data_IF_487055170156
#
_entry.id   IF_487055170156
#
_cell.length_a   1.000
_cell.length_b   1.000
_cell.length_c   1.000
_cell.angle_alpha   90.00
_cell.angle_beta   90.00
_cell.angle_gamma   90.00
#
_symmetry.space_group_name_H-M   'P 1'
#
loop_
_entity.id
_entity.type
_entity.pdbx_description
1 polymer ?
#
# COMPACT_ATOMS: atom_id res chain seq x y z
N UNK A 1 -13.20 -46.31 -16.28
CA UNK A 1 -12.34 -45.81 -17.25
C UNK A 1 -13.93 -44.62 -18.10
N UNK A 2 -13.00 -43.49 -17.79
CA UNK A 2 -13.54 -42.25 -18.39
C UNK A 2 -14.75 -41.97 -17.78
N UNK A 3 -15.41 -41.07 -17.46
CA UNK A 3 -14.80 -39.25 -17.79
C UNK A 3 -14.56 -38.36 -16.65
N UNK A 4 -13.59 -37.80 -15.93
CA UNK A 4 -13.21 -36.76 -15.24
C UNK A 4 -12.79 -36.15 -16.45
N UNK A 5 -13.07 -34.19 -16.13
CA UNK A 5 -12.36 -33.37 -17.55
C UNK A 5 -13.67 -31.93 -16.87
N UNK A 6 -14.74 -31.97 -17.22
CA UNK A 6 -15.52 -31.06 -17.40
C UNK A 6 -16.06 -30.29 -16.79
N UNK A 7 -15.84 -30.07 -15.27
CA UNK A 7 -16.18 -29.24 -14.10
C UNK A 7 -15.49 -27.95 -13.57
N UNK A 8 -14.21 -27.97 -14.18
CA UNK A 8 -13.68 -26.94 -13.32
C UNK A 8 -13.36 -25.66 -13.96
N UNK A 9 -13.88 -25.76 -15.38
CA UNK A 9 -13.36 -24.61 -16.21
C UNK A 9 -14.34 -23.26 -16.18
N UNK A 10 -15.53 -23.78 -15.43
CA UNK A 10 -16.70 -22.40 -15.77
C UNK A 10 -17.09 -22.10 -14.09
N UNK A 11 -16.33 -22.39 -13.18
CA UNK A 11 -17.33 -21.81 -12.04
C UNK A 11 -16.63 -20.41 -11.66
N UNK A 12 -17.45 -19.43 -11.95
CA UNK A 12 -17.26 -17.92 -12.12
C UNK A 12 -16.56 -17.42 -10.59
N UNK A 13 -17.00 -17.81 -9.66
CA UNK A 13 -16.14 -17.84 -8.37
C UNK A 13 -14.45 -17.92 -8.69
N UNK A 14 -13.97 -19.05 -9.06
CA UNK A 14 -12.80 -19.40 -9.37
C UNK A 14 -12.03 -18.92 -10.12
N UNK A 15 -13.21 -18.07 -11.71
CA UNK A 15 -12.36 -17.35 -12.33
C UNK A 15 -12.16 -16.22 -11.64
N UNK A 16 -13.22 -15.50 -10.73
CA UNK A 16 -12.92 -14.15 -9.74
C UNK A 16 -11.52 -13.77 -9.20
N UNK A 17 -11.54 -15.35 -8.81
CA UNK A 17 -10.12 -15.41 -7.19
C UNK A 17 -9.24 -15.78 -8.33
N UNK A 18 -9.15 -16.36 -9.36
CA UNK A 18 -7.45 -16.51 -10.06
C UNK A 18 -7.62 -14.90 -10.96
N UNK A 19 -8.72 -14.42 -11.11
CA UNK A 19 -8.45 -12.55 -11.22
C UNK A 19 -7.55 -11.81 -10.51
N UNK A 20 -8.33 -12.13 -9.34
CA UNK A 20 -7.92 -11.25 -7.98
C UNK A 20 -6.50 -11.68 -8.03
N UNK A 21 -5.66 -12.86 -7.87
CA UNK A 21 -4.80 -13.45 -7.09
C UNK A 21 -3.50 -12.91 -8.63
N UNK A 22 -4.02 -12.80 -10.07
CA UNK A 22 -3.20 -11.92 -11.16
C UNK A 22 -2.45 -10.33 -10.70
N UNK A 23 -3.69 -9.81 -9.84
CA UNK A 23 -3.48 -8.52 -9.44
C UNK A 23 -1.84 -8.50 -8.79
N UNK A 24 -1.27 -9.55 -8.15
CA UNK A 24 -0.11 -9.64 -7.39
C UNK A 24 0.68 -9.54 -9.00
N UNK A 25 1.63 -8.18 -8.38
CA UNK A 25 2.93 -8.49 -9.35
C UNK A 25 4.46 -8.97 -8.87
N UNK A 26 3.97 -9.75 -7.94
CA UNK A 26 5.31 -10.59 -7.64
C UNK A 26 5.32 -12.02 -8.18
N UNK A 27 6.16 -12.46 -9.11
CA UNK A 27 5.88 -14.05 -9.73
C UNK A 27 5.54 -15.19 -9.09
N UNK A 28 6.54 -14.92 -8.00
CA UNK A 28 6.57 -16.56 -6.94
C UNK A 28 5.04 -16.36 -6.15
N UNK A 29 4.77 -15.25 -5.64
CA UNK A 29 3.78 -14.77 -4.71
C UNK A 29 2.78 -15.63 -5.19
N UNK A 30 2.71 -14.74 -6.71
CA UNK A 30 1.07 -15.01 -7.77
C UNK A 30 1.15 -16.74 -8.19
N UNK A 31 2.17 -16.81 -8.65
CA UNK A 31 2.20 -18.67 -8.92
C UNK A 31 1.94 -19.74 -7.33
N UNK A 32 2.47 -19.23 -6.13
CA UNK A 32 2.13 -19.63 -5.20
C UNK A 32 1.04 -20.37 -4.78
N UNK A 33 0.04 -18.48 -4.92
CA UNK A 33 -1.21 -18.55 -4.35
C UNK A 33 -2.02 -18.97 -5.69
N UNK A 34 -1.68 -19.22 -6.43
CA UNK A 34 -2.50 -19.55 -7.81
C UNK A 34 -2.56 -21.25 -7.75
N UNK A 35 -1.66 -21.67 -7.29
CA UNK A 35 -1.16 -23.31 -7.06
C UNK A 35 -1.84 -23.80 -5.89
N UNK A 36 -2.19 -22.65 -4.77
CA UNK A 36 -2.63 -22.81 -3.24
C UNK A 36 -3.64 -22.03 -3.04
N UNK A 37 -4.95 -21.79 -3.94
CA UNK A 37 -6.09 -21.04 -3.83
C UNK A 37 -6.78 -21.59 -2.31
N UNK A 38 -6.83 -22.57 -2.02
CA UNK A 38 -7.51 -23.00 -0.60
C UNK A 38 -6.96 -22.61 0.50
N UNK A 39 -5.58 -21.84 1.01
CA UNK A 39 -4.92 -20.94 1.64
C UNK A 39 -5.35 -19.64 1.69
N UNK A 40 -6.71 -19.33 1.13
CA UNK A 40 -6.91 -17.80 0.83
C UNK A 40 -8.28 -18.20 1.22
N UNK A 41 -8.66 -16.81 1.84
CA UNK A 41 -10.02 -16.38 2.48
C UNK A 41 -10.69 -15.37 1.87
N UNK A 42 -12.09 -14.90 2.06
CA UNK A 42 -12.69 -13.70 1.04
C UNK A 42 -12.03 -12.35 1.78
N UNK A 43 -11.45 -12.61 3.05
CA UNK A 43 -10.68 -11.49 3.82
C UNK A 43 -9.40 -11.01 2.56
N UNK A 44 -8.45 -12.22 2.61
CA UNK A 44 -7.20 -12.18 1.68
C UNK A 44 -7.61 -11.12 0.65
N UNK A 45 -8.82 -11.97 -0.10
CA UNK A 45 -9.30 -11.35 -1.90
C UNK A 45 -9.44 -10.28 -1.68
N UNK A 46 -10.08 -9.62 -0.66
CA UNK A 46 -9.97 -7.82 -0.17
C UNK A 46 -8.69 -7.10 -0.17
N UNK A 47 -7.95 -7.97 0.84
CA UNK A 47 -6.76 -7.50 0.92
C UNK A 47 -5.82 -7.57 -0.42
N UNK A 48 -5.93 -8.26 -1.48
CA UNK A 48 -4.99 -8.19 -2.50
C UNK A 48 -5.86 -6.90 -3.34
N UNK A 49 -6.63 -7.36 -3.58
CA UNK A 49 -7.99 -6.03 -4.46
C UNK A 49 -7.50 -4.20 -3.98
N UNK A 50 -7.41 -4.70 -2.18
CA UNK A 50 -7.14 -3.06 -1.96
C UNK A 50 -5.59 -3.00 -1.72
N UNK A 51 -4.81 -3.73 -1.81
CA UNK A 51 -2.88 -3.76 -1.84
C UNK A 51 -2.84 -3.15 -3.12
N UNK A 52 -3.42 -3.77 -4.62
CA UNK A 52 -3.09 -3.52 -5.88
C UNK A 52 -2.76 -2.52 -6.58
N UNK A 53 -1.80 -1.91 -7.31
CA UNK A 53 -1.82 -0.66 -7.38
C UNK A 53 -2.59 -0.45 -9.14
N UNK A 54 -3.56 -0.55 -8.49
CA UNK A 54 -4.07 -0.88 -10.33
C UNK A 54 -5.74 0.86 -9.78
N UNK A 55 -6.40 0.82 -10.78
CA UNK A 55 -6.83 2.10 -10.45
C UNK A 55 -7.97 1.73 -9.51
N UNK A 56 -8.43 2.89 -8.92
CA UNK A 56 -9.70 2.55 -7.98
C UNK A 56 -10.90 2.19 -8.49
N UNK A 57 -11.38 2.47 -9.37
CA UNK A 57 -12.41 1.90 -10.33
C UNK A 57 -12.81 0.53 -10.73
N UNK A 58 -11.18 0.08 -10.44
CA UNK A 58 -10.64 -1.43 -11.43
C UNK A 58 -10.93 -2.15 -9.75
N UNK A 59 -10.29 -1.55 -8.68
CA UNK A 59 -11.08 -2.09 -7.08
C UNK A 59 -11.75 -1.85 -7.11
N UNK A 60 -12.72 -1.14 -7.17
CA UNK A 60 -14.53 -0.91 -6.84
C UNK A 60 -14.70 -2.38 -7.86
N UNK A 61 -14.88 -1.88 -9.16
CA UNK A 61 -15.34 -3.32 -10.17
C UNK A 61 -14.86 -5.06 -9.45
N UNK A 62 -13.89 -5.14 -8.93
CA UNK A 62 -13.09 -6.77 -8.68
C UNK A 62 -14.13 -7.01 -7.43
N UNK A 63 -14.10 -6.24 -6.34
CA UNK A 63 -15.03 -5.87 -5.03
C UNK A 63 -16.57 -6.67 -5.67
N UNK A 64 -17.06 -6.14 -6.07
CA UNK A 64 -18.60 -5.78 -7.27
C UNK A 64 -18.58 -7.56 -7.26
N UNK A 65 -17.47 -8.13 -8.25
CA UNK A 65 -17.32 -9.40 -8.48
C UNK A 65 -17.26 -10.57 -7.58
N UNK A 66 -16.36 -9.89 -6.53
CA UNK A 66 -16.16 -10.80 -5.20
C UNK A 66 -17.60 -10.98 -4.52
N UNK A 67 -17.98 -10.28 -4.07
CA UNK A 67 -19.58 -10.16 -3.81
C UNK A 67 -20.51 -10.80 -4.48
N UNK A 68 -20.54 -10.73 -5.39
CA UNK A 68 -21.67 -11.89 -6.35
C UNK A 68 -21.06 -12.70 -6.76
N UNK A 69 -19.61 -13.19 -6.76
CA UNK A 69 -19.10 -14.83 -6.83
C UNK A 69 -19.48 -15.49 -5.14
N UNK A 70 -19.02 -14.76 -4.28
CA UNK A 70 -19.39 -15.13 -3.01
C UNK A 70 -20.81 -14.90 -1.93
N UNK A 71 -21.99 -14.82 -3.16
CA UNK A 71 -22.96 -14.88 -2.26
C UNK A 71 -23.86 -15.96 -2.83
N UNK A 72 -23.04 -16.51 -3.94
CA UNK A 72 -23.34 -18.20 -4.22
C UNK A 72 -22.86 -19.11 -3.39
N UNK A 73 -21.73 -19.07 -2.66
CA UNK A 73 -21.54 -19.87 -1.49
C UNK A 73 -21.64 -19.98 -0.37
N UNK A 74 -22.52 -21.33 0.05
CA UNK A 74 -23.33 -21.35 1.19
C UNK A 74 -22.37 -20.78 2.77
N UNK A 75 -21.05 -20.97 2.25
CA UNK A 75 -19.76 -21.33 3.34
C UNK A 75 -18.81 -20.25 3.93
N UNK A 76 -19.16 -19.09 2.94
CA UNK A 76 -17.74 -17.86 3.45
C UNK A 76 -18.69 -16.76 4.22
N UNK A 77 -18.04 -16.76 5.34
CA UNK A 77 -18.14 -15.69 5.85
C UNK A 77 -16.93 -14.32 6.60
N UNK A 78 -16.75 -13.20 5.76
CA UNK A 78 -15.98 -12.17 5.77
C UNK A 78 -15.78 -11.87 7.46
N UNK A 79 -14.45 -12.51 7.90
CA UNK A 79 -14.46 -12.42 9.13
C UNK A 79 -14.69 -11.02 9.74
N UNK A 80 -14.12 -10.17 8.54
CA UNK A 80 -14.18 -8.86 9.16
C UNK A 80 -14.65 -7.55 8.06
N UNK A 81 -14.79 -6.53 8.20
CA UNK A 81 -15.43 -5.98 7.42
C UNK A 81 -15.88 -6.36 6.08
N UNK A 82 -17.18 -6.34 5.46
CA UNK A 82 -17.34 -7.02 3.83
C UNK A 82 -16.51 -5.96 3.09
N UNK A 83 -16.38 -7.04 1.97
CA UNK A 83 -16.21 -6.23 0.82
C UNK A 83 -17.22 -4.81 0.02
N UNK A 84 -18.79 -5.46 0.76
CA UNK A 84 -19.71 -3.99 0.37
C UNK A 84 -19.62 -2.76 0.97
N UNK A 85 -18.84 -2.71 2.09
CA UNK A 85 -18.49 -1.46 2.46
C UNK A 85 -17.37 -0.93 2.27
N UNK A 86 -16.28 -1.70 1.41
CA UNK A 86 -15.53 -1.31 0.82
C UNK A 86 -15.61 -0.25 -0.43
N UNK A 87 -16.65 -0.73 -1.21
CA UNK A 87 -17.42 -0.34 -2.61
C UNK A 87 -18.17 0.70 -2.24
N UNK A 88 -18.81 1.20 -0.51
CA UNK A 88 -19.77 2.18 -0.15
C UNK A 88 -18.88 3.43 0.00
N UNK A 89 -17.35 3.07 0.48
CA UNK A 89 -16.59 3.87 0.83
C UNK A 89 -16.10 5.02 -0.47
N UNK A 90 -15.45 3.56 -1.80
CA UNK A 90 -15.14 4.01 -2.83
C UNK A 90 -16.13 4.68 -3.71
N UNK A 91 -17.21 4.62 -4.10
CA UNK A 91 -18.62 5.38 -4.15
C UNK A 91 -18.92 6.50 -3.46
N UNK A 92 -18.82 6.54 -2.05
CA UNK A 92 -18.74 8.21 -1.72
C UNK A 92 -17.35 9.16 -1.86
N UNK A 93 -16.13 8.50 -1.90
CA UNK A 93 -14.92 9.55 -2.57
C UNK A 93 -15.08 9.57 -3.97
N UNK A 94 -15.43 8.68 -4.96
CA UNK A 94 -15.72 9.04 -6.36
C UNK A 94 -16.49 10.16 -6.57
N UNK A 95 -17.95 9.99 -6.06
CA UNK A 95 -19.15 11.16 -5.91
C UNK A 95 -18.48 12.31 -5.25
N UNK A 96 -17.73 12.85 -4.17
CA UNK A 96 -17.41 13.73 -3.57
C UNK A 96 -16.39 14.53 -4.54
N UNK A 97 -15.50 13.21 -5.61
CA UNK A 97 -14.38 13.89 -6.14
C UNK A 97 -15.47 14.70 -7.82
N UNK A 98 -16.29 13.76 -8.05
CA UNK A 98 -17.39 14.45 -9.12
C UNK A 98 -18.12 15.83 -8.83
N UNK A 99 -18.32 15.85 -7.54
CA UNK A 99 -19.05 16.94 -7.13
C UNK A 99 -18.38 18.46 -6.98
N UNK A 100 -16.80 18.02 -7.34
CA UNK A 100 -15.85 19.34 -7.05
C UNK A 100 -16.45 20.81 -7.69
N UNK A 101 -17.08 20.95 -9.37
CA UNK A 101 -17.40 21.44 -10.13
C UNK A 101 -18.57 22.25 -9.51
N UNK A 102 -17.97 23.62 -9.33
CA UNK A 102 -19.04 24.84 -8.65
C UNK A 102 -19.73 24.46 -7.15
N UNK A 103 -19.07 24.10 -6.58
CA UNK A 103 -19.41 23.72 -5.32
C UNK A 103 -19.40 23.56 -4.18
N UNK A 104 -18.29 25.10 -4.37
CA UNK A 104 -17.36 25.55 -2.66
C UNK A 104 -16.06 24.35 -2.62
N UNK A 105 -16.02 23.46 -3.53
CA UNK A 105 -15.10 22.40 -3.13
C UNK A 105 -13.91 23.13 -3.47
N UNK A 106 -12.82 22.82 -3.24
CA UNK A 106 -11.54 23.07 -4.37
C UNK A 106 -9.94 21.81 -3.83
N UNK A 107 -9.65 21.45 -4.79
CA UNK A 107 -8.05 20.47 -4.76
C UNK A 107 -6.83 21.09 -4.41
N UNK A 108 -6.32 20.43 -3.82
CA UNK A 108 -5.17 20.91 -3.36
C UNK A 108 -4.40 19.13 -4.09
N UNK A 109 -3.41 19.89 -5.27
CA UNK A 109 -2.39 18.82 -5.42
C UNK A 109 -0.98 19.10 -5.30
N UNK A 110 -0.59 17.84 -4.77
CA UNK A 110 1.01 17.67 -4.26
C UNK A 110 1.36 16.96 -5.05
N UNK A 111 3.18 17.15 -5.36
CA UNK A 111 3.82 16.23 -6.19
C UNK A 111 4.08 15.64 -5.23
N UNK A 112 4.53 14.64 -4.61
CA UNK A 112 5.00 13.50 -3.67
C UNK A 112 6.59 13.13 -4.21
N UNK A 113 7.47 12.97 -4.38
CA UNK A 113 8.94 11.94 -4.29
C UNK A 113 9.67 12.06 -3.43
N UNK A 114 10.70 11.21 -3.62
CA UNK A 114 11.76 10.54 -2.62
C UNK A 114 12.74 11.63 -2.55
N UNK A 115 13.32 12.22 -1.88
CA UNK A 115 14.76 13.31 -1.94
C UNK A 115 16.01 12.59 -1.34
N UNK A 116 16.70 12.01 -2.17
CA UNK A 116 17.96 11.75 -2.03
C UNK A 116 18.67 12.49 -0.26
N UNK A 117 18.27 12.60 0.39
CA UNK A 117 19.10 13.50 1.62
C UNK A 117 17.97 13.68 2.78
N UNK A 118 16.29 13.15 2.53
CA UNK A 118 15.54 13.45 3.55
C UNK A 118 14.87 11.86 3.46
N UNK A 119 14.91 11.32 5.00
CA UNK A 119 14.31 10.18 5.59
C UNK A 119 12.69 10.31 4.94
N UNK A 120 12.45 9.47 3.96
CA UNK A 120 11.19 9.24 3.31
C UNK A 120 10.89 10.38 2.19
N UNK A 121 9.41 10.26 2.29
CA UNK A 121 9.00 10.94 1.02
C UNK A 121 8.30 12.19 1.18
N UNK A 122 8.66 13.37 0.58
CA UNK A 122 7.87 14.85 0.67
C UNK A 122 7.06 15.22 -0.19
N UNK A 123 6.62 16.25 -0.12
CA UNK A 123 5.75 17.06 -1.31
C UNK A 123 6.81 17.98 -1.76
N UNK A 124 7.36 17.97 -2.67
CA UNK A 124 8.43 18.79 -3.55
C UNK A 124 8.00 19.54 -4.23
N UNK A 125 6.68 19.83 -4.70
CA UNK A 125 5.90 20.73 -5.45
C UNK A 125 4.31 20.67 -5.03
N UNK A 126 3.89 21.85 -5.28
CA UNK A 126 2.55 22.27 -4.52
C UNK A 126 2.54 22.44 -3.26
N UNK A 127 1.51 22.85 -2.37
CA UNK A 127 0.23 22.47 -2.96
C UNK A 127 -0.37 23.51 -4.15
N UNK A 128 -0.95 22.65 -5.40
CA UNK A 128 -1.58 23.66 -6.08
C UNK A 128 -3.11 23.83 -6.14
N UNK A 129 -3.67 24.48 -6.18
CA UNK A 129 -5.17 24.53 -6.45
C UNK A 129 -5.72 24.56 -7.35
N UNK A 130 -6.33 23.81 -7.83
CA UNK A 130 -7.95 23.42 -8.71
C UNK A 130 -9.16 23.68 -7.80
N UNK A 131 -10.27 23.99 -9.16
CA UNK A 131 -11.78 23.88 -8.90
C UNK A 131 -12.36 22.93 -9.50
N UNK A 132 -11.55 22.00 -10.11
CA UNK A 132 -12.24 20.74 -10.46
C UNK A 132 -10.96 19.69 -11.22
N UNK A 133 -11.64 18.72 -11.16
CA UNK A 133 -10.37 17.00 -11.32
C UNK A 133 -10.13 17.24 -12.80
N UNK A 134 -10.68 17.94 -13.86
CA UNK A 134 -10.09 18.18 -14.97
C UNK A 134 -9.15 19.03 -15.14
N UNK A 135 -9.02 20.10 -14.42
CA UNK A 135 -7.92 21.30 -14.21
C UNK A 135 -6.92 20.45 -13.56
N UNK A 136 -7.30 19.66 -12.27
CA UNK A 136 -6.29 18.54 -11.61
C UNK A 136 -5.08 17.83 -12.66
N UNK A 137 -5.82 16.40 -13.55
CA UNK A 137 -5.88 16.29 -14.34
C UNK A 137 -4.85 17.13 -15.54
N UNK A 138 -5.36 18.00 -16.10
CA UNK A 138 -4.66 19.39 -16.73
C UNK A 138 -3.22 19.63 -16.31
N UNK A 139 -3.15 20.13 -14.52
CA UNK A 139 -1.89 20.47 -14.20
C UNK A 139 -0.71 19.19 -13.60
N UNK A 140 -1.43 18.09 -13.64
CA UNK A 140 -0.53 16.86 -13.21
C UNK A 140 0.26 16.47 -14.77
N UNK A 141 -0.12 16.50 -16.07
CA UNK A 141 0.00 16.10 -16.95
C UNK A 141 1.27 17.36 -17.42
N UNK A 142 0.65 18.69 -17.65
CA UNK A 142 1.69 19.88 -17.73
C UNK A 142 3.00 19.61 -17.32
N UNK A 143 2.89 19.22 -15.64
CA UNK A 143 4.48 19.17 -14.67
C UNK A 143 5.07 17.77 -15.07
N UNK A 144 4.25 16.39 -15.70
CA UNK A 144 4.96 15.38 -16.25
C UNK A 144 5.73 15.79 -17.55
N UNK A 145 5.14 16.71 -18.58
CA UNK A 145 5.93 16.82 -19.71
C UNK A 145 6.45 17.92 -19.47
N UNK A 146 6.71 18.58 -18.70
CA UNK A 146 7.42 19.53 -18.71
C UNK A 146 9.01 18.61 -17.82
N UNK A 147 8.82 17.90 -16.30
CA UNK A 147 9.79 17.66 -15.77
C UNK A 147 10.25 16.04 -16.09
N UNK A 148 9.20 15.12 -16.73
CA UNK A 148 10.31 14.03 -17.64
C UNK A 148 11.27 14.15 -18.85
N UNK A 149 11.87 15.10 -19.38
CA UNK A 149 12.80 15.15 -19.69
C UNK A 149 13.79 15.94 -18.96
N UNK A 150 13.42 16.05 -17.80
CA UNK A 150 14.68 16.83 -16.94
C UNK A 150 15.20 15.77 -15.32
N UNK A 151 14.04 14.99 -15.07
CA UNK A 151 14.33 13.58 -14.01
C UNK A 151 13.74 13.29 -13.62
N UNK A 152 14.05 11.76 -13.51
CA UNK A 152 13.45 10.80 -13.22
C UNK A 152 12.27 10.80 -12.45
N UNK A 153 11.01 10.39 -12.47
CA UNK A 153 9.98 10.61 -11.99
C UNK A 153 9.06 9.05 -11.52
N UNK A 154 9.87 8.29 -12.03
CA UNK A 154 9.61 6.82 -11.64
C UNK A 154 9.34 6.86 -10.01
N UNK A 155 9.74 7.52 -9.37
CA UNK A 155 9.65 7.75 -8.15
C UNK A 155 8.35 8.73 -7.63
N UNK A 156 7.83 9.67 -8.57
CA UNK A 156 7.35 10.33 -8.24
C UNK A 156 5.46 10.19 -8.55
N UNK A 157 4.78 10.61 -7.51
CA UNK A 157 3.27 10.16 -7.67
C UNK A 157 2.33 11.97 -7.10
N UNK A 158 1.07 11.66 -7.09
CA UNK A 158 0.13 12.62 -6.83
C UNK A 158 -0.24 12.44 -5.37
N UNK A 159 -0.56 13.52 -4.35
CA UNK A 159 -1.42 13.90 -3.21
C UNK A 159 -1.91 14.71 -3.66
N UNK A 160 -3.53 13.97 -3.64
CA UNK A 160 -4.51 15.07 -4.12
C UNK A 160 -5.13 15.07 -3.10
N UNK A 161 -5.47 16.66 -2.14
CA UNK A 161 -6.70 16.85 -1.20
C UNK A 161 -7.54 17.67 -1.24
N UNK A 162 -9.14 16.59 -0.88
CA UNK A 162 -10.33 17.80 -1.29
C UNK A 162 -10.88 18.46 -0.01
N UNK A 163 -11.14 19.61 -0.56
CA UNK A 163 -11.72 20.27 0.87
C UNK A 163 -12.79 20.97 0.55
N UNK A 164 -13.47 20.72 1.54
CA UNK A 164 -14.80 21.29 1.53
C UNK A 164 -15.15 22.72 2.40
N UNK A 165 -15.27 23.60 1.17
CA UNK A 165 -15.18 25.16 2.00
C UNK A 165 -16.52 25.88 2.45
N UNK A 166 -17.24 24.50 2.61
CA UNK A 166 -18.96 25.01 3.25
C UNK A 166 -18.54 24.54 4.44
N UNK A 167 -17.89 23.26 5.49
CA UNK A 167 -17.65 22.54 6.19
C UNK A 167 -17.37 23.66 7.09
N UNK A 168 -17.41 23.93 7.96
CA UNK A 168 -16.73 24.97 9.16
C UNK A 168 -15.88 24.22 10.28
N UNK A 169 -14.78 24.65 9.94
CA UNK A 169 -13.49 24.24 10.47
C UNK A 169 -13.59 23.86 12.05
N UNK A 170 -14.60 24.87 12.62
CA UNK A 170 -14.74 24.78 14.28
C UNK A 170 -15.67 23.43 14.50
N UNK A 171 -15.66 22.59 13.55
CA UNK A 171 -16.63 21.28 14.06
C UNK A 171 -15.35 20.48 13.58
N UNK A 172 -13.95 20.36 13.41
CA UNK A 172 -13.04 19.51 13.97
C UNK A 172 -12.20 19.28 14.71
N UNK A 173 -11.93 17.74 15.52
CA UNK A 173 -11.53 17.69 16.88
C UNK A 173 -10.12 17.54 16.49
N UNK A 174 -8.73 17.48 17.52
CA UNK A 174 -8.97 19.00 18.28
C UNK A 174 -9.17 20.04 17.28
N UNK A 175 -10.05 20.93 17.64
CA UNK A 175 -9.99 22.27 16.39
C UNK A 175 -8.59 23.13 16.72
N UNK A 176 -7.71 23.37 15.93
CA UNK A 176 -6.74 23.89 15.23
C UNK A 176 -6.40 24.93 14.43
N UNK A 177 -7.56 25.33 13.88
CA UNK A 177 -8.02 26.45 13.17
C UNK A 177 -8.01 26.12 11.78
N UNK A 178 -7.60 24.99 11.39
CA UNK A 178 -7.47 24.15 10.03
C UNK A 178 -9.17 23.72 9.54
N UNK A 179 -8.98 23.27 8.60
CA UNK A 179 -9.91 22.48 7.80
C UNK A 179 -8.96 21.38 7.31
N UNK A 180 -9.50 20.35 7.53
CA UNK A 180 -9.13 18.92 7.43
C UNK A 180 -9.54 18.45 5.56
N UNK A 181 -9.02 18.14 4.63
CA UNK A 181 -9.70 17.12 3.76
C UNK A 181 -10.76 16.47 3.93
N UNK A 182 -11.87 16.06 3.21
CA UNK A 182 -12.72 15.59 3.30
C UNK A 182 -12.38 13.95 2.62
N UNK A 183 -11.50 13.62 2.03
CA UNK A 183 -10.71 13.10 1.06
C UNK A 183 -9.07 13.76 0.69
N UNK A 184 -8.10 12.20 1.09
CA UNK A 184 -7.48 12.39 0.22
C UNK A 184 -7.22 11.21 -0.68
N UNK A 185 -6.70 11.38 -1.90
CA UNK A 185 -6.39 10.58 -2.98
C UNK A 185 -4.93 10.56 -3.58
N UNK A 186 -4.43 9.37 -3.83
CA UNK A 186 -3.10 8.97 -4.23
C UNK A 186 -3.32 8.32 -5.29
N UNK A 187 -2.61 8.94 -6.78
CA UNK A 187 -2.29 9.08 -8.03
C UNK A 187 -1.01 8.99 -8.14
N UNK A 188 -0.96 7.90 -9.39
CA UNK A 188 0.41 7.81 -10.16
C UNK A 188 0.41 8.77 -11.12
N UNK A 189 1.74 8.71 -11.95
CA UNK A 189 2.54 10.00 -11.99
C UNK A 189 1.36 9.99 -13.20
N UNK A 190 0.74 9.09 -14.13
CA UNK A 190 -0.57 9.28 -15.33
C UNK A 190 -1.98 10.16 -14.56
N UNK A 191 -1.92 10.34 -13.39
CA UNK A 191 -3.02 10.84 -12.64
C UNK A 191 -4.32 10.04 -12.25
N UNK A 192 -3.61 8.27 -12.37
CA UNK A 192 -4.92 7.50 -11.92
C UNK A 192 -4.94 7.43 -10.37
N UNK A 193 -6.05 7.55 -9.57
CA UNK A 193 -6.39 7.02 -8.41
C UNK A 193 -5.86 6.31 -8.27
N UNK A 194 -5.02 5.42 -7.21
CA UNK A 194 -4.99 3.96 -7.10
C UNK A 194 -5.15 3.88 -5.59
N UNK A 195 -5.12 4.95 -4.81
CA UNK A 195 -5.44 4.80 -3.26
C UNK A 195 -6.19 5.85 -2.54
N UNK A 196 -6.85 5.83 -1.55
CA UNK A 196 -7.89 6.43 -1.13
C UNK A 196 -7.79 6.72 0.66
N UNK A 197 -7.67 7.85 1.05
CA UNK A 197 -7.92 8.08 2.52
C UNK A 197 -8.88 9.31 2.84
N UNK A 198 -10.01 8.91 3.70
CA UNK A 198 -10.33 9.59 4.30
C UNK A 198 -10.22 9.26 6.00
N UNK A 199 -10.08 10.29 6.62
CA UNK A 199 -9.66 10.69 8.41
C UNK A 199 -11.09 9.82 8.87
N UNK A 200 -11.14 9.18 9.78
CA UNK A 200 -12.64 9.60 10.28
C UNK A 200 -12.08 9.59 11.80
N UNK A 201 -12.85 10.66 12.60
CA UNK A 201 -13.22 10.59 13.45
C UNK A 201 -14.08 9.63 14.81
N UNK A 202 -13.99 8.80 15.49
CA UNK A 202 -14.52 7.78 16.40
C UNK A 202 -15.34 8.88 17.25
N UNK A 203 -16.67 8.02 17.92
CA UNK A 203 -17.64 8.46 18.80
C UNK A 203 -16.68 9.09 19.98
N UNK A 204 -15.49 9.09 20.37
CA UNK A 204 -14.64 9.47 21.82
C UNK A 204 -13.93 10.49 21.57
N UNK A 205 -13.37 10.94 19.90
CA UNK A 205 -12.58 11.90 19.85
C UNK A 205 -10.99 10.85 19.59
N UNK A 206 -10.82 9.79 19.22
CA UNK A 206 -9.88 8.89 19.12
C UNK A 206 -10.45 8.87 17.32
N UNK A 207 -9.05 8.73 16.11
CA UNK A 207 -9.22 9.14 15.26
C UNK A 207 -9.72 7.65 15.07
N UNK A 208 -11.05 6.88 14.29
CA UNK A 208 -11.02 5.95 14.02
C UNK A 208 -10.31 5.21 13.13
N UNK A 209 -9.58 4.67 12.79
CA UNK A 209 -8.51 3.86 12.33
C UNK A 209 -9.62 3.20 11.02
N UNK A 210 -10.56 4.11 9.77
CA UNK A 210 -11.54 3.52 9.10
C UNK A 210 -10.59 2.73 8.64
N UNK A 211 -11.49 1.17 8.49
CA UNK A 211 -10.89 -0.28 8.25
C UNK A 211 -10.55 0.08 6.60
N UNK A 212 -11.47 0.82 5.73
CA UNK A 212 -11.23 0.90 4.35
C UNK A 212 -10.17 1.58 3.96
N UNK A 213 -9.76 2.48 5.15
CA UNK A 213 -8.19 3.43 4.98
C UNK A 213 -7.30 2.81 5.32
N UNK A 214 -7.56 1.06 6.00
CA UNK A 214 -6.06 0.51 6.05
C UNK A 214 -5.83 -0.34 5.06
N UNK A 215 -7.04 -0.60 4.04
CA UNK A 215 -6.91 -1.31 2.98
C UNK A 215 -6.93 -0.44 2.26
N UNK A 216 -7.53 0.43 1.65
CA UNK A 216 -7.42 1.46 0.50
C UNK A 216 -6.15 2.76 0.56
N UNK A 217 -6.08 3.02 2.19
CA UNK A 217 -5.51 4.25 2.43
C UNK A 217 -3.63 3.70 3.80
N UNK A 218 -3.01 4.99 3.59
CA UNK A 218 -1.61 4.81 3.85
C UNK A 218 -1.55 5.29 5.38
N UNK A 219 -2.41 5.79 6.40
CA UNK A 219 -2.09 6.13 7.49
C UNK A 219 -1.70 5.01 8.74
N UNK A 220 -2.38 3.66 8.18
CA UNK A 220 -1.77 3.22 8.93
C UNK A 220 -1.02 1.77 8.35
N UNK A 221 0.38 1.53 8.77
CA UNK A 221 1.24 0.77 8.45
C UNK A 221 0.37 -0.45 7.28
N UNK A 222 0.99 -0.18 6.30
CA UNK A 222 0.21 -0.92 5.19
C UNK A 222 -0.56 -2.57 5.22
N UNK A 223 -2.06 -2.83 4.77
CA UNK A 223 -2.50 -4.07 4.88
C UNK A 223 -1.36 -5.19 5.45
N UNK A 224 -1.39 -5.15 6.62
CA UNK A 224 -0.61 -6.63 6.93
C UNK A 224 -1.53 -7.60 6.61
N UNK A 225 -1.11 -8.17 5.36
CA UNK A 225 -1.47 -8.92 4.36
C UNK A 225 -0.88 -10.31 4.88
N UNK A 226 -1.32 -10.99 5.88
CA UNK A 226 -0.89 -12.37 6.25
C UNK A 226 -1.03 -13.50 5.12
N UNK A 227 -0.46 -12.76 3.96
CA UNK A 227 -0.76 -14.06 2.98
C UNK A 227 0.22 -15.05 3.51
N UNK A 228 -0.45 -16.44 2.69
CA UNK A 228 0.65 -17.37 2.90
C UNK A 228 1.99 -17.43 1.73
N UNK A 229 3.32 -17.13 1.82
CA UNK A 229 4.20 -17.02 1.32
C UNK A 229 5.14 -17.94 0.79
N UNK A 230 5.58 -17.83 -0.44
CA UNK A 230 6.96 -19.06 -0.74
C UNK A 230 8.00 -18.81 -0.36
N UNK A 231 8.68 -17.80 0.22
CA UNK A 231 9.73 -17.41 0.38
C UNK A 231 10.37 -18.26 1.66
N UNK A 232 11.33 -18.56 1.81
CA UNK A 232 12.45 -19.12 2.79
C UNK A 232 13.35 -17.85 3.03
N UNK A 233 13.97 -18.72 4.80
CA UNK A 233 14.70 -18.37 5.00
C UNK A 233 16.22 -18.33 4.31
N UNK A 234 16.98 -17.34 4.44
CA UNK A 234 17.92 -17.29 3.10
C UNK A 234 17.67 -16.56 2.04
N UNK A 235 16.75 -16.59 1.72
CA UNK A 235 15.91 -16.32 -0.10
C UNK A 235 16.51 -14.46 0.26
N UNK A 236 17.46 -14.03 -0.85
CA UNK A 236 17.19 -13.09 -0.99
C UNK A 236 16.12 -12.36 -2.22
N UNK A 237 15.49 -10.77 -1.43
CA UNK A 237 14.30 -10.82 -2.16
C UNK A 237 14.88 -9.21 -2.77
N UNK A 238 13.90 -8.77 -4.08
CA UNK A 238 14.32 -7.36 -4.67
C UNK A 238 12.56 -6.81 -4.53
N UNK A 239 12.82 -5.77 -3.87
CA UNK A 239 11.33 -5.14 -4.12
C UNK A 239 11.51 -3.46 -4.28
N UNK A 240 10.94 -3.59 -5.33
CA UNK A 240 10.54 -2.15 -6.18
C UNK A 240 8.92 -1.63 -5.82
N UNK A 241 8.81 -0.97 -5.39
CA UNK A 241 7.62 -0.72 -4.82
C UNK A 241 6.82 0.84 -5.59
N UNK A 242 8.30 1.26 -6.42
CA UNK A 242 7.84 2.57 -7.15
C UNK A 242 6.47 2.98 -7.95
N UNK A 243 5.45 4.07 -7.63
CA UNK A 243 6.42 5.27 -7.72
C UNK A 243 5.97 5.37 -6.22
N UNK A 244 5.48 4.54 -4.76
CA UNK A 244 5.29 4.50 -3.68
C UNK A 244 6.88 4.06 -3.05
N UNK A 245 7.71 4.16 -3.68
CA UNK A 245 8.90 3.91 -2.64
C UNK A 245 9.90 4.60 -3.31
N UNK A 246 11.36 4.87 -2.55
CA UNK A 246 12.44 5.59 -3.37
C UNK A 246 12.90 5.13 -4.34
N UNK A 247 13.11 3.65 -4.61
CA UNK A 247 13.63 2.41 -5.86
C UNK A 247 13.56 1.19 -4.98
N UNK A 248 14.36 -0.08 -5.60
CA UNK A 248 13.98 -1.28 -5.01
C UNK A 248 15.37 -1.62 -4.28
N UNK A 249 14.42 -2.25 -2.67
CA UNK A 249 15.44 -2.14 -1.63
C UNK A 249 15.29 -4.12 -1.83
N UNK A 250 16.49 -4.71 -1.48
CA UNK A 250 17.23 -5.96 -1.04
C UNK A 250 16.81 -6.52 0.41
N UNK A 251 16.34 -7.37 0.61
CA UNK A 251 16.39 -7.95 1.70
C UNK A 251 16.59 -9.65 2.26
N UNK A 252 17.32 -9.67 2.92
CA UNK A 252 17.51 -11.60 3.29
C UNK A 252 16.19 -11.98 4.29
N UNK A 253 15.59 -12.97 3.60
CA UNK A 253 14.68 -13.16 4.74
C UNK A 253 14.96 -14.30 5.77
N UNK A 254 14.87 -13.85 6.62
CA UNK A 254 15.57 -14.25 7.89
C UNK A 254 14.43 -15.60 8.60
N UNK A 255 12.89 -16.00 8.29
CA UNK A 255 11.99 -16.62 8.85
C UNK A 255 10.55 -17.06 8.31
N UNK A 256 9.63 -17.67 7.91
CA UNK A 256 8.63 -17.98 7.95
C UNK A 256 7.51 -16.39 8.16
N UNK A 257 7.68 -15.57 8.89
CA UNK A 257 6.65 -14.17 9.15
C UNK A 257 7.39 -13.31 8.34
N UNK A 258 8.49 -13.48 7.10
CA UNK A 258 8.99 -12.56 6.64
C UNK A 258 9.40 -11.11 7.34
N UNK A 259 9.85 -11.65 8.75
CA UNK A 259 11.34 -10.86 9.59
C UNK A 259 12.41 -10.75 7.95
N UNK A 260 13.17 -9.42 8.13
CA UNK A 260 14.12 -9.65 7.41
C UNK A 260 15.47 -9.07 7.94
N UNK A 261 16.56 -9.08 6.98
CA UNK A 261 17.92 -8.32 7.11
C UNK A 261 18.15 -7.33 6.02
N UNK A 262 18.19 -6.57 6.04
CA UNK A 262 18.70 -5.62 5.13
C UNK A 262 19.72 -4.67 5.02
N UNK A 263 20.41 -3.97 3.89
CA UNK A 263 21.66 -3.04 4.24
C UNK A 263 20.55 -1.22 4.53
N UNK A 264 21.37 -0.35 5.70
CA UNK A 264 20.56 0.60 5.67
C UNK A 264 21.74 1.50 4.89
N UNK A 265 21.30 3.13 4.71
CA UNK A 265 22.42 3.62 3.48
C UNK A 265 23.41 3.90 3.86
N UNK A 266 24.15 3.40 5.22
CA UNK A 266 25.64 3.82 5.38
C UNK A 266 26.43 2.09 5.16
N UNK A 267 25.48 1.02 4.74
CA UNK A 267 25.53 -0.53 4.87
C UNK A 267 25.67 -1.07 5.65
N UNK A 268 24.86 -0.80 6.92
CA UNK A 268 24.79 -2.03 7.88
C UNK A 268 23.67 -2.59 7.77
N UNK A 269 24.02 -4.08 8.22
CA UNK A 269 22.82 -4.80 8.37
C UNK A 269 21.99 -3.91 9.65
N UNK A 270 20.50 -4.34 8.88
CA UNK A 270 19.26 -3.84 10.05
C UNK A 270 18.44 -4.79 10.13
N UNK A 271 17.67 -5.10 10.82
CA UNK A 271 16.26 -6.25 10.84
C UNK A 271 15.29 -5.37 10.96
N UNK A 272 14.45 -5.95 10.26
CA UNK A 272 12.80 -5.23 10.01
C UNK A 272 11.89 -6.36 9.67
N UNK A 273 10.52 -6.01 8.88
CA UNK A 273 9.79 -6.69 8.51
C UNK A 273 9.41 -6.58 6.90
N UNK A 274 9.57 -7.74 5.97
CA UNK A 274 8.85 -7.43 4.40
C UNK A 274 7.58 -6.97 4.52
N UNK A 275 6.42 -7.26 5.12
CA UNK A 275 5.17 -6.87 5.01
C UNK A 275 4.90 -5.47 5.25
N UNK A 276 5.72 -4.64 6.19
CA UNK A 276 5.90 -3.33 6.59
C UNK A 276 6.58 -2.66 5.91
N UNK A 277 7.50 -2.93 5.12
CA UNK A 277 8.50 -2.22 3.91
C UNK A 277 9.79 -1.58 5.08
N UNK A 278 9.63 -1.97 6.29
CA UNK A 278 11.23 -1.75 6.59
C UNK A 278 12.59 -1.51 5.98
N UNK A 279 12.88 -2.38 5.03
CA UNK A 279 13.76 -2.59 4.22
C UNK A 279 13.98 -1.06 3.40
N UNK A 280 12.74 -0.22 3.13
CA UNK A 280 12.87 1.06 2.63
C UNK A 280 13.39 1.92 4.10
N UNK A 281 14.50 2.62 2.97
CA UNK A 281 15.29 3.99 3.80
C UNK A 281 13.95 5.15 4.17
N UNK A 282 13.57 5.44 5.29
CA UNK A 282 12.82 6.59 6.15
C UNK A 282 11.38 5.81 5.94
N UNK A 283 10.91 4.65 5.81
CA UNK A 283 10.33 3.72 6.24
C UNK A 283 9.01 4.36 6.98
N UNK A 284 9.28 4.90 8.31
CA UNK A 284 8.54 5.56 9.28
C UNK A 284 8.05 7.00 8.94
N UNK A 285 8.39 7.05 7.98
CA UNK A 285 8.08 9.17 7.15
C UNK A 285 7.46 8.53 6.34
N UNK A 286 7.17 7.93 5.40
CA UNK A 286 6.44 8.08 3.81
C UNK A 286 4.87 7.69 4.10
N UNK A 287 4.41 8.80 3.88
CA UNK A 287 3.01 8.99 3.30
C UNK A 287 1.92 7.71 2.21
N UNK A 288 2.57 6.41 1.99
CA UNK A 288 2.18 5.60 1.77
C UNK A 288 2.29 4.60 1.96
N UNK A 289 1.98 3.06 2.29
CA UNK A 289 2.53 2.12 2.60
C UNK A 289 1.66 0.94 1.97
N UNK A 290 2.40 0.54 0.78
CA UNK A 290 2.01 -0.66 0.77
C UNK A 290 2.53 -2.22 0.73
N UNK A 291 1.81 -2.76 1.28
CA UNK A 291 2.74 -4.63 1.27
C UNK A 291 4.15 -5.03 0.49
N UNK A 292 5.30 -4.80 0.40
CA UNK A 292 6.03 -4.83 -0.21
C UNK A 292 6.14 -6.36 -0.87
N UNK A 293 5.25 -6.87 0.05
CA UNK A 293 5.41 -8.87 -0.55
C UNK A 293 4.44 -8.75 -1.40
N UNK A 294 3.71 -7.71 -2.35
CA UNK A 294 2.81 -7.89 -3.46
C UNK A 294 4.29 -7.60 -4.89
N UNK A 295 5.28 -7.05 -4.61
CA UNK A 295 6.39 -6.43 -5.86
C UNK A 295 7.47 -7.38 -5.16
N UNK A 296 7.60 -8.32 -4.35
CA UNK A 296 8.91 -8.70 -4.15
C UNK A 296 9.53 -10.13 -5.21
N UNK A 297 10.17 -10.17 -5.48
CA UNK A 297 11.04 -11.10 -6.36
C UNK A 297 12.52 -11.54 -5.87
N UNK A 298 12.66 -12.72 -6.13
CA UNK A 298 13.59 -14.10 -5.72
C UNK A 298 15.10 -13.00 -6.71
N UNK A 299 15.94 -13.00 -6.27
CA UNK A 299 16.77 -12.69 -6.68
C UNK A 299 17.41 -13.88 -6.89
N UNK A 300 18.07 -13.92 -8.34
CA UNK A 300 19.24 -14.83 -8.97
C UNK A 300 20.46 -13.66 -9.32
N UNK A 301 21.17 -13.87 -8.78
CA UNK A 301 22.47 -13.15 -8.56
C UNK A 301 23.17 -12.91 -9.86
N UNK A 302 23.74 -11.46 -10.28
CA UNK A 302 24.65 -10.88 -8.78
C UNK A 302 23.49 -9.85 -8.36
N UNK A 303 24.10 -9.84 -6.84
CA UNK A 303 23.22 -8.01 -6.64
C UNK A 303 24.19 -6.89 -6.70
N UNK A 304 23.43 -5.76 -7.05
CA UNK A 304 24.17 -4.75 -6.38
C UNK A 304 25.28 -4.80 -5.10
N UNK A 305 26.34 -3.85 -5.24
CA UNK A 305 27.46 -4.02 -4.34
C UNK A 305 27.55 -3.74 -3.41
N UNK A 306 26.39 -3.08 -2.98
CA UNK A 306 26.04 -2.45 -2.04
C UNK A 306 25.33 -3.37 -1.14
N UNK A 307 24.29 -4.39 -1.91
CA UNK A 307 23.86 -5.37 -1.31
C UNK A 307 24.67 -6.62 -0.96
N UNK A 308 26.36 -6.71 -1.37
CA UNK A 308 26.83 -7.82 -1.33
C UNK A 308 26.94 -8.60 -0.02
N UNK A 309 27.13 -7.70 1.42
CA UNK A 309 27.13 -8.19 2.25
C UNK A 309 25.82 -8.98 2.62
N UNK A 310 24.98 -8.94 2.11
CA UNK A 310 23.19 -9.83 2.30
C UNK A 310 23.49 -11.35 2.02
N UNK A 311 24.55 -11.55 0.68
CA UNK A 311 24.82 -12.94 0.27
C UNK A 311 26.02 -13.76 1.15
N UNK A 312 26.68 -13.08 1.97
CA UNK A 312 27.92 -13.09 2.49
C UNK A 312 27.41 -13.76 4.26
N UNK A 313 26.02 -13.16 4.71
CA UNK A 313 25.62 -13.85 6.05
C UNK A 313 24.90 -15.31 5.97
N UNK A 314 25.72 -16.02 6.52
CA UNK A 314 25.12 -17.60 6.68
C UNK A 314 23.75 -17.91 7.44
N UNK A 315 23.50 -19.53 6.46
CA UNK A 315 21.95 -19.46 7.01
C UNK A 315 21.74 -19.10 8.59
N UNK A 316 23.12 -20.05 9.31
CA UNK A 316 23.28 -20.33 10.61
C UNK A 316 23.38 -19.09 11.52
N UNK A 317 23.97 -17.84 10.60
CA UNK A 317 23.83 -16.66 11.44
C UNK A 317 22.72 -15.73 11.50
N UNK A 318 21.95 -16.19 10.97
CA UNK A 318 20.52 -15.41 10.72
C UNK A 318 20.19 -14.79 12.13
N UNK A 319 19.88 -15.66 12.63
CA UNK A 319 19.11 -15.87 13.88
C UNK A 319 19.69 -14.80 14.78
N UNK A 320 20.77 -15.19 14.60
CA UNK A 320 22.11 -14.02 16.05
C UNK A 320 22.00 -13.04 15.66
N UNK A 321 21.76 -12.56 14.25
CA UNK A 321 21.84 -11.22 13.58
C UNK A 321 20.48 -10.66 13.75
N UNK A 322 19.55 -11.03 13.93
CA UNK A 322 18.14 -10.87 13.87
C UNK A 322 18.26 -10.35 15.46
N UNK A 323 18.54 -11.45 16.49
CA UNK A 323 18.39 -11.23 18.24
C UNK A 323 19.68 -10.14 18.48
N UNK A 324 20.64 -9.89 17.56
CA UNK A 324 21.50 -8.49 17.75
C UNK A 324 21.21 -7.29 17.68
N UNK A 325 20.34 -6.99 16.36
CA UNK A 325 19.26 -6.43 16.04
C UNK A 325 18.37 -5.97 16.68
N UNK A 326 17.29 -6.73 17.10
CA UNK A 326 16.56 -6.62 18.18
C UNK A 326 16.58 -5.80 19.73
N UNK A 327 18.04 -6.62 19.97
CA UNK A 327 18.49 -6.06 21.20
C UNK A 327 18.70 -4.46 21.00
N UNK A 328 19.12 -3.83 19.67
CA UNK A 328 19.39 -2.47 19.75
C UNK A 328 18.05 -1.60 19.59
N UNK A 329 16.70 -2.21 19.39
CA UNK A 329 15.51 -1.42 19.39
C UNK A 329 15.48 -0.36 20.81
N UNK A 330 16.53 -0.52 21.67
CA UNK A 330 16.16 0.64 22.77
C UNK A 330 16.62 1.89 21.98
N UNK A 331 16.85 2.32 20.86
CA UNK A 331 16.99 3.92 20.48
C UNK A 331 16.51 4.04 19.20
N UNK A 332 15.21 3.26 18.74
CA UNK A 332 14.33 3.72 17.80
C UNK A 332 13.73 5.52 18.30
N UNK A 333 13.67 6.11 17.85
CA UNK A 333 12.86 7.61 18.07
C UNK A 333 11.97 7.61 18.20
N UNK A 334 11.42 8.41 20.24
CA UNK A 334 10.39 7.87 20.39
C UNK A 334 8.80 8.57 20.23
N UNK A 335 8.74 8.92 18.62
CA UNK A 335 7.88 9.15 17.79
C UNK A 335 6.81 7.89 17.69
N UNK A 336 7.75 6.48 17.16
CA UNK A 336 7.34 5.18 17.55
C UNK A 336 6.47 4.90 18.92
N UNK A 337 6.42 5.14 19.99
CA UNK A 337 5.88 5.22 20.98
C UNK A 337 4.77 5.96 21.15
N UNK A 338 4.89 7.40 20.66
CA UNK A 338 3.57 7.93 20.77
C UNK A 338 2.55 7.51 19.67
N UNK A 339 2.91 6.35 18.70
CA UNK A 339 1.70 6.00 18.41
C UNK A 339 1.24 4.50 19.20
N UNK A 340 2.51 4.06 19.99
CA UNK A 340 2.01 2.96 21.00
C UNK A 340 0.88 2.98 21.66
N UNK A 341 1.12 4.63 22.05
CA UNK A 341 0.13 5.09 23.42
C UNK A 341 -1.30 4.99 22.70
N UNK A 342 -1.43 5.01 21.68
CA UNK A 342 -2.86 5.49 21.26
C UNK A 342 -3.73 4.20 21.15
N UNK A 343 -3.37 2.91 21.17
CA UNK A 343 -3.58 1.63 20.97
C UNK A 343 -3.63 1.49 22.17
N UNK A 344 -4.06 2.12 23.21
CA UNK A 344 -4.66 0.99 24.54
C UNK A 344 -6.44 1.76 25.00
#
# INVERSE_FOLDING_TARGET
MSESTRGYADNPETIVHEEIINLIESPELREHLLHNPQLLSGDHYTQIIGGASIEINRKREMLSRLVAAERGSSNETFDWYGPEICIDYIDDCLNALKAVDGNRKVLLISEISFVDNEVGSAITHGPFPVASWQAALTAMKAYADKWSGMTDLSSSSWMVELFNLANDPSCSYPYDGFLQPDYTYYANTSGEIQYICREEEGECGEALDCIVGEIFGPWFKGAYIGLPTPYKKGDILEIDCRPWAPGPCYCLVANSKLDCLYPDGDGQIRCGSIPYGSCFAGWAHTNLMLSPVFKAKKVTQPLPEECAALQEIKLDRIDDLLEECAGNKEKEPGWLDIYRHRAR
#
